data_IF_184961427326
#
_entry.id   IF_184961427326
#
_cell.length_a   1.000
_cell.length_b   1.000
_cell.length_c   1.000
_cell.angle_alpha   90.00
_cell.angle_beta   90.00
_cell.angle_gamma   90.00
#
_symmetry.space_group_name_H-M   'P 1'
#
loop_
_entity.id
_entity.type
_entity.pdbx_description
1 polymer ?
#
# COMPACT_ATOMS: atom_id res chain seq x y z
N UNK A 1 1.71 -8.62 13.33
CA UNK A 1 1.28 -8.50 12.24
C UNK A 1 1.94 -9.02 11.12
N UNK A 2 2.14 -9.10 10.26
CA UNK A 2 2.54 -10.09 8.96
C UNK A 2 3.52 -8.75 8.72
N UNK A 3 4.84 -8.91 7.97
CA UNK A 3 5.52 -7.71 7.52
C UNK A 3 5.97 -8.16 5.78
N UNK A 4 5.44 -7.00 5.30
CA UNK A 4 6.05 -7.27 3.71
C UNK A 4 6.61 -6.40 3.79
N UNK A 5 7.54 -7.15 3.09
CA UNK A 5 9.30 -6.13 2.65
C UNK A 5 8.74 -5.53 0.97
N UNK A 6 9.46 -4.01 1.77
CA UNK A 6 9.03 -3.25 1.08
C UNK A 6 10.97 -2.32 0.27
N UNK A 7 10.36 -1.53 -0.70
CA UNK A 7 11.70 -0.80 0.11
C UNK A 7 11.35 0.64 -1.44
N UNK A 8 11.81 1.66 -0.99
CA UNK A 8 11.61 2.99 -1.47
C UNK A 8 13.02 3.57 -2.58
N UNK A 9 12.27 3.71 -3.68
CA UNK A 9 13.69 4.49 -4.66
C UNK A 9 12.99 5.88 -5.17
N UNK A 10 14.61 6.43 -5.89
CA UNK A 10 14.45 7.74 -6.51
C UNK A 10 15.15 7.88 -7.62
N UNK A 11 15.18 9.18 -8.17
CA UNK A 11 16.82 9.10 -9.14
C UNK A 11 17.93 8.71 -8.67
N UNK A 12 18.12 8.80 -7.47
CA UNK A 12 19.48 8.72 -6.97
C UNK A 12 20.32 7.31 -6.97
N UNK A 13 19.18 6.23 -7.15
CA UNK A 13 19.30 4.93 -7.03
C UNK A 13 19.39 4.64 -9.13
N UNK A 14 18.92 5.19 -9.68
CA UNK A 14 18.96 4.29 -10.81
C UNK A 14 19.95 5.48 -11.19
N UNK A 15 20.49 6.46 -10.73
CA UNK A 15 21.40 7.46 -11.29
C UNK A 15 23.06 6.32 -11.24
N UNK A 16 22.96 5.44 -9.98
CA UNK A 16 23.63 4.78 -9.99
C UNK A 16 23.98 2.92 -10.44
N UNK A 17 23.17 3.40 -11.40
CA UNK A 17 22.66 1.79 -12.49
C UNK A 17 21.55 1.79 -12.76
N UNK A 18 21.11 0.78 -13.80
CA UNK A 18 19.79 0.45 -14.01
C UNK A 18 18.76 -1.04 -12.79
N UNK A 19 18.29 -0.68 -12.78
CA UNK A 19 17.16 -1.36 -11.69
C UNK A 19 17.14 -2.79 -12.17
N UNK A 20 16.99 -3.77 -11.69
CA UNK A 20 16.50 -4.70 -12.28
C UNK A 20 15.13 -5.30 -10.95
N UNK A 21 14.22 -5.39 -11.78
CA UNK A 21 12.77 -5.19 -10.73
C UNK A 21 12.36 -6.63 -10.32
N UNK A 22 12.94 -7.38 -11.57
CA UNK A 22 12.47 -8.92 -11.74
C UNK A 22 13.54 -9.76 -10.34
N UNK A 23 14.49 -8.91 -10.41
CA UNK A 23 15.76 -9.88 -9.57
C UNK A 23 15.09 -9.06 -7.95
N UNK A 24 14.51 -7.25 -7.80
CA UNK A 24 13.85 -7.02 -6.60
C UNK A 24 12.60 -8.13 -6.10
N UNK A 25 11.67 -8.37 -7.28
CA UNK A 25 10.52 -9.40 -6.37
C UNK A 25 11.18 -10.74 -6.66
N UNK A 26 12.07 -11.06 -7.02
CA UNK A 26 12.26 -12.82 -6.93
C UNK A 26 13.12 -12.61 -5.46
N UNK A 27 13.49 -11.70 -4.81
CA UNK A 27 13.79 -11.26 -3.81
C UNK A 27 12.89 -11.40 -2.37
N UNK A 28 11.90 -11.20 -2.87
CA UNK A 28 10.75 -11.49 -2.06
C UNK A 28 10.63 -10.01 -1.13
N UNK A 29 10.66 -9.07 -2.31
CA UNK A 29 10.02 -7.98 -2.02
C UNK A 29 8.24 -7.92 -2.84
N UNK A 30 7.60 -7.21 -2.43
CA UNK A 30 5.87 -7.01 -2.88
C UNK A 30 5.83 -5.70 -3.16
N UNK A 31 6.00 -4.78 -1.88
CA UNK A 31 5.69 -3.39 -2.45
C UNK A 31 7.31 -2.51 -2.83
N UNK A 32 6.78 -1.10 -3.46
CA UNK A 32 8.21 -0.24 -3.69
C UNK A 32 7.12 1.64 -3.70
N UNK A 33 8.04 2.36 -2.89
CA UNK A 33 7.42 3.59 -2.99
C UNK A 33 8.47 3.86 -4.29
N UNK A 34 7.43 4.98 -4.78
CA UNK A 34 8.88 5.49 -5.94
C UNK A 34 8.65 7.01 -6.19
N UNK A 35 9.89 8.02 -5.94
CA UNK A 35 9.54 9.44 -5.74
C UNK A 35 8.73 9.77 -7.31
N UNK A 36 7.95 10.63 -6.97
CA UNK A 36 7.91 11.20 -7.66
C UNK A 36 8.42 12.77 -8.47
N UNK A 37 9.01 12.93 -6.99
CA UNK A 37 10.16 14.58 -7.42
C UNK A 37 9.78 15.32 -5.89
N UNK A 38 10.34 16.49 -6.10
CA UNK A 38 10.26 17.38 -4.64
C UNK A 38 9.23 18.78 -5.28
N UNK A 39 8.50 18.70 -4.18
CA UNK A 39 7.68 20.05 -4.18
C UNK A 39 8.34 21.39 -4.11
N UNK A 40 8.20 22.47 -4.42
CA UNK A 40 9.03 23.66 -3.70
C UNK A 40 7.93 23.88 -2.62
N UNK A 41 8.24 25.46 -2.40
CA UNK A 41 7.82 26.04 -1.44
C UNK A 41 6.46 26.46 -2.05
N UNK A 42 6.12 26.83 -2.77
CA UNK A 42 4.93 26.93 -3.66
C UNK A 42 4.14 25.86 -4.35
N UNK A 43 4.33 24.35 -3.65
CA UNK A 43 3.86 23.44 -4.06
C UNK A 43 3.79 22.86 -5.82
N UNK A 44 4.62 23.50 -6.52
CA UNK A 44 5.25 23.16 -7.77
C UNK A 44 6.12 21.73 -7.71
N UNK A 45 5.80 20.74 -8.23
CA UNK A 45 6.73 19.19 -8.13
C UNK A 45 7.60 19.34 -9.55
N UNK A 46 8.77 19.40 -8.79
CA UNK A 46 9.90 19.03 -10.23
C UNK A 46 10.07 17.61 -9.97
N UNK A 47 9.55 16.74 -11.08
CA UNK A 47 9.44 15.34 -11.28
C UNK A 47 10.78 14.89 -11.61
N UNK A 48 11.24 13.60 -11.10
CA UNK A 48 12.32 13.10 -10.90
C UNK A 48 12.10 12.06 -12.77
N UNK A 49 13.35 12.46 -12.89
CA UNK A 49 13.67 11.78 -14.27
C UNK A 49 13.26 9.89 -14.58
N UNK A 50 13.29 9.54 -13.44
CA UNK A 50 13.51 8.15 -13.47
C UNK A 50 11.71 7.48 -13.49
N UNK A 51 10.93 8.87 -12.66
CA UNK A 51 9.49 8.24 -12.41
C UNK A 51 8.73 7.59 -13.27
N UNK A 52 9.05 7.65 -14.64
CA UNK A 52 7.65 6.62 -15.82
C UNK A 52 8.61 5.54 -16.32
N UNK A 53 9.40 5.35 -16.15
CA UNK A 53 10.72 3.93 -16.57
C UNK A 53 10.00 3.08 -15.32
N UNK A 54 10.41 3.19 -13.78
CA UNK A 54 10.63 3.13 -12.54
C UNK A 54 9.42 2.44 -11.99
N UNK A 55 7.70 3.36 -12.66
CA UNK A 55 6.70 2.71 -12.50
C UNK A 55 6.17 1.62 -12.97
N UNK A 56 6.64 1.76 -14.55
CA UNK A 56 6.22 0.47 -15.64
C UNK A 56 7.12 -0.27 -15.41
N UNK A 57 8.31 -0.65 -15.50
CA UNK A 57 8.85 -1.71 -15.43
C UNK A 57 8.34 -2.59 -13.82
N UNK A 58 8.48 -1.90 -12.82
CA UNK A 58 8.02 -2.38 -11.19
C UNK A 58 6.27 -3.00 -11.17
N UNK A 59 5.65 -2.41 -11.80
CA UNK A 59 4.52 -3.01 -11.85
C UNK A 59 4.47 -3.89 -12.62
N UNK A 60 5.11 -4.18 -14.04
CA UNK A 60 5.40 -5.52 -14.73
C UNK A 60 5.88 -6.23 -14.08
N UNK A 61 7.21 -5.83 -13.19
CA UNK A 61 7.48 -7.16 -12.52
C UNK A 61 6.72 -7.76 -11.37
N UNK A 62 5.62 -7.80 -10.85
CA UNK A 62 4.38 -7.84 -9.99
C UNK A 62 4.84 -6.63 -8.83
N UNK A 63 5.72 -5.95 -8.78
CA UNK A 63 5.25 -5.28 -7.67
C UNK A 63 4.53 -3.86 -7.37
N UNK A 64 4.04 -4.45 -6.03
CA UNK A 64 3.03 -3.38 -5.70
C UNK A 64 3.56 -1.24 -5.62
N UNK A 65 2.81 -0.75 -6.51
CA UNK A 65 3.70 0.46 -6.88
C UNK A 65 3.03 1.39 -5.73
N UNK A 66 3.38 2.22 -5.07
CA UNK A 66 3.15 3.53 -4.21
C UNK A 66 4.53 4.57 -4.82
N UNK A 67 3.76 6.12 -4.42
CA UNK A 67 4.37 7.06 -5.20
C UNK A 67 4.78 7.94 -4.06
N UNK A 68 5.66 8.75 -3.47
CA UNK A 68 6.04 9.80 -2.70
C UNK A 68 6.33 11.01 -3.25
N UNK A 69 6.14 12.05 -2.47
CA UNK A 69 6.64 13.94 -2.62
C UNK A 69 7.41 13.97 -1.84
N UNK A 70 8.90 13.93 -1.83
CA UNK A 70 9.37 15.48 -0.85
C UNK A 70 8.89 16.35 -0.73
N UNK A 71 8.92 16.96 0.02
CA UNK A 71 8.18 18.35 0.15
C UNK A 71 9.16 18.98 0.70
N UNK A 72 8.63 20.37 0.28
CA UNK A 72 8.92 21.91 0.89
C UNK A 72 8.09 22.45 1.04
N UNK A 73 6.58 21.91 0.83
CA UNK A 73 5.56 23.01 0.97
C UNK A 73 5.22 23.96 2.12
N UNK A 74 4.99 25.09 1.98
CA UNK A 74 5.15 25.79 2.83
C UNK A 74 3.78 26.72 3.62
N UNK A 75 3.21 26.31 2.84
CA UNK A 75 1.33 26.65 3.33
C UNK A 75 0.71 25.29 2.44
N UNK A 76 -0.88 25.09 2.96
CA UNK A 76 -1.85 24.85 2.33
C UNK A 76 -2.11 24.55 1.24
N UNK A 77 -2.12 25.98 0.88
CA UNK A 77 -2.37 25.92 -0.41
C UNK A 77 -1.44 25.23 -1.74
N UNK A 78 -0.20 25.39 -1.38
CA UNK A 78 0.93 24.97 -1.58
C UNK A 78 0.94 23.07 -1.36
N UNK A 79 0.29 22.63 -0.77
CA UNK A 79 0.53 20.94 -0.36
C UNK A 79 -1.06 21.30 -1.24
N UNK A 80 -2.06 21.33 -1.08
CA UNK A 80 -2.96 20.99 -2.35
C UNK A 80 -2.61 21.13 -3.65
N UNK A 81 -2.22 22.13 -4.34
CA UNK A 81 -1.66 22.14 -5.31
C UNK A 81 -0.34 20.52 -5.72
N UNK A 82 0.49 20.32 -4.41
CA UNK A 82 1.50 19.11 -5.15
C UNK A 82 0.22 18.04 -4.77
N UNK A 83 -0.50 17.88 -4.04
CA UNK A 83 -1.28 16.88 -3.95
C UNK A 83 -2.26 16.53 -5.62
N UNK A 84 -2.26 17.56 -5.77
CA UNK A 84 -3.27 17.97 -7.33
C UNK A 84 -2.52 17.18 -8.39
N UNK A 85 -1.01 17.99 -8.51
CA UNK A 85 0.05 16.88 -9.15
C UNK A 85 0.26 15.91 -8.79
N UNK A 86 0.69 15.34 -7.61
CA UNK A 86 0.66 14.04 -7.20
C UNK A 86 -0.40 12.94 -8.16
N UNK A 87 -1.58 13.07 -8.09
CA UNK A 87 -2.78 12.43 -8.05
C UNK A 87 -2.27 12.52 -10.09
N UNK A 88 -2.71 13.58 -10.77
CA UNK A 88 -2.27 13.39 -11.91
C UNK A 88 -1.25 12.71 -12.50
N UNK A 89 0.08 13.04 -12.01
CA UNK A 89 1.05 11.86 -12.23
C UNK A 89 0.81 10.47 -12.48
N UNK A 90 -0.23 10.40 -11.23
CA UNK A 90 -0.60 9.09 -10.98
C UNK A 90 -1.58 8.37 -11.59
N UNK A 91 -2.65 9.10 -12.17
CA UNK A 91 -3.78 9.30 -13.04
C UNK A 91 -2.51 8.67 -14.82
N UNK A 92 -1.45 8.90 -14.93
CA UNK A 92 -0.73 8.87 -16.36
C UNK A 92 -0.30 6.89 -16.12
N UNK A 93 -0.45 6.62 -14.74
CA UNK A 93 -0.39 4.85 -14.69
C UNK A 93 -1.48 4.41 -14.22
N UNK A 94 -3.02 4.70 -14.87
CA UNK A 94 -4.08 4.26 -14.02
C UNK A 94 -3.57 2.21 -14.45
N UNK A 95 -4.33 1.62 -12.85
CA UNK A 95 -4.21 0.69 -13.13
C UNK A 95 -2.94 -0.01 -12.12
N UNK A 96 -1.76 0.58 -11.84
CA UNK A 96 -0.54 0.02 -11.80
C UNK A 96 -0.28 1.19 -10.06
N UNK A 97 -0.93 1.81 -9.37
CA UNK A 97 -0.68 2.78 -8.29
C UNK A 97 -1.41 1.79 -7.60
N UNK A 98 -1.25 0.76 -6.85
CA UNK A 98 -1.97 -0.36 -5.90
C UNK A 98 -1.33 -0.12 -4.43
N UNK A 99 -0.61 1.31 -4.09
CA UNK A 99 -0.26 1.32 -3.24
C UNK A 99 -0.27 3.53 -2.78
N UNK A 100 -0.12 3.63 -1.69
CA UNK A 100 -0.52 4.57 -1.34
C UNK A 100 0.70 6.35 -2.20
N UNK A 101 -0.51 7.18 -2.22
CA UNK A 101 0.23 8.44 -2.41
C UNK A 101 1.03 8.82 -0.80
N UNK A 102 1.83 9.40 -0.90
CA UNK A 102 2.86 9.57 0.30
C UNK A 102 3.27 11.24 0.09
N UNK A 103 2.65 12.07 1.50
CA UNK A 103 3.51 13.02 1.25
C UNK A 103 4.59 13.39 2.20
N UNK A 104 5.91 13.12 1.93
CA UNK A 104 7.56 13.22 2.80
C UNK A 104 7.41 14.40 3.38
N UNK A 105 7.22 14.74 4.79
CA UNK A 105 7.43 15.86 5.72
C UNK A 105 8.89 15.49 6.38
N UNK A 106 10.17 15.89 6.01
CA UNK A 106 11.10 16.04 7.08
C UNK A 106 11.81 17.03 6.46
N UNK A 107 12.92 17.60 7.45
CA UNK A 107 13.43 18.72 7.60
C UNK A 107 14.93 18.10 7.62
N UNK A 108 16.13 18.37 6.59
CA UNK A 108 17.02 18.40 6.85
C UNK A 108 18.22 18.93 6.81
N UNK A 109 17.82 20.17 6.04
CA UNK A 109 18.68 21.56 5.38
C UNK A 109 18.19 22.95 4.98
N UNK A 110 16.75 23.08 5.18
CA UNK A 110 16.37 24.36 4.89
C UNK A 110 16.04 25.38 5.52
N UNK A 111 15.48 24.85 6.86
CA UNK A 111 14.60 25.00 8.07
C UNK A 111 13.18 25.73 7.90
N UNK A 112 12.53 25.39 6.27
CA UNK A 112 11.56 26.22 6.14
C UNK A 112 10.17 25.61 6.93
N UNK A 113 10.42 24.06 6.59
CA UNK A 113 9.35 23.65 7.00
C UNK A 113 8.75 23.93 9.02
N UNK A 114 10.07 23.57 9.50
CA UNK A 114 10.08 24.40 10.99
C UNK A 114 9.70 25.30 11.70
N UNK A 115 10.02 26.29 10.52
CA UNK A 115 9.52 27.49 10.92
C UNK A 115 8.28 28.31 10.43
N UNK A 116 7.32 27.55 9.54
CA UNK A 116 5.69 27.35 10.39
C UNK A 116 5.41 27.37 11.14
N UNK A 117 6.07 26.69 11.89
CA UNK A 117 5.58 26.25 13.33
C UNK A 117 4.59 25.37 13.52
N UNK A 118 3.96 24.57 14.43
CA UNK A 118 4.14 23.20 14.64
C UNK A 118 2.20 22.90 13.87
N UNK A 119 1.37 23.94 14.30
CA UNK A 119 0.07 24.14 13.39
C UNK A 119 -0.01 24.03 12.21
N UNK A 120 0.36 25.14 11.62
CA UNK A 120 0.41 25.37 10.32
C UNK A 120 1.04 24.20 9.83
N UNK A 121 2.31 23.84 10.11
CA UNK A 121 2.79 22.58 9.49
C UNK A 121 2.02 21.65 9.26
N UNK A 122 1.38 21.16 10.90
CA UNK A 122 0.38 20.43 10.46
C UNK A 122 -0.99 19.95 9.82
N UNK A 123 -1.28 21.69 9.63
CA UNK A 123 -2.23 21.78 8.37
C UNK A 123 -2.25 21.56 7.07
N UNK A 124 -0.52 21.67 6.47
CA UNK A 124 -0.07 21.38 5.35
C UNK A 124 0.03 20.43 5.08
N UNK A 125 0.29 19.40 5.87
CA UNK A 125 0.11 17.84 6.09
C UNK A 125 -1.10 17.51 5.50
N UNK A 126 -2.31 17.83 6.47
CA UNK A 126 -3.73 17.52 6.55
C UNK A 126 -4.26 17.83 4.70
N UNK A 127 -3.68 19.23 4.61
CA UNK A 127 -4.17 19.68 3.54
C UNK A 127 -3.92 18.98 1.80
N UNK A 128 -2.36 17.81 2.21
CA UNK A 128 -2.21 17.56 1.14
C UNK A 128 -2.96 15.78 1.18
N UNK A 129 -3.03 15.47 2.50
CA UNK A 129 -3.58 14.05 2.60
C UNK A 129 -5.41 13.95 2.50
N UNK A 130 -6.06 15.31 2.58
CA UNK A 130 -7.30 15.12 2.39
C UNK A 130 -7.46 15.73 0.59
N UNK A 131 -6.68 16.28 0.51
CA UNK A 131 -6.42 16.71 -1.64
C UNK A 131 -6.37 15.13 -1.90
N UNK A 132 -5.66 14.67 -2.16
CA UNK A 132 -5.34 13.00 -2.31
C UNK A 132 -6.52 12.16 -1.89
N UNK A 133 -7.30 12.02 -0.99
CA UNK A 133 -8.16 11.82 -0.53
C UNK A 133 -9.72 12.18 -1.55
N UNK A 134 -9.89 13.29 -1.97
CA UNK A 134 -10.52 13.74 -2.19
C UNK A 134 -10.81 13.65 -3.83
N UNK A 135 -9.94 13.31 -4.25
CA UNK A 135 -9.23 13.23 -5.84
C UNK A 135 -9.55 11.83 -6.05
N UNK A 136 -9.59 10.57 -4.71
CA UNK A 136 -10.41 9.61 -4.92
C UNK A 136 -8.67 8.34 -4.83
N UNK A 137 -7.78 8.93 -4.15
CA UNK A 137 -6.67 8.09 -3.96
C UNK A 137 -6.27 7.69 -2.40
N UNK A 138 -5.69 7.25 -2.23
CA UNK A 138 -5.13 6.83 -0.83
C UNK A 138 -4.19 7.35 -0.47
N UNK A 139 -4.08 8.30 0.72
CA UNK A 139 -3.26 9.37 1.12
C UNK A 139 -2.68 8.64 2.24
N UNK A 140 -1.39 9.24 2.57
CA UNK A 140 -0.44 8.50 3.69
C UNK A 140 0.82 9.38 3.53
N UNK A 141 1.28 9.83 4.86
CA UNK A 141 2.03 10.97 5.52
C UNK A 141 3.68 10.01 5.50
N UNK A 142 4.70 10.48 5.47
CA UNK A 142 6.15 9.91 6.07
C UNK A 142 6.92 11.11 6.61
N UNK A 143 7.60 10.71 7.60
CA UNK A 143 8.48 11.41 8.66
C UNK A 143 9.42 9.99 9.96
N UNK A 144 9.72 11.07 10.87
CA UNK A 144 10.62 10.39 11.96
C UNK A 144 10.50 10.62 13.19
N UNK A 145 10.50 9.97 14.03
CA UNK A 145 10.08 10.23 15.86
C UNK A 145 10.37 11.66 15.97
N UNK A 146 11.40 12.07 15.49
CA UNK A 146 11.91 13.12 16.48
C UNK A 146 11.14 14.74 15.72
N UNK A 147 11.12 14.28 14.44
CA UNK A 147 10.31 15.47 14.01
C UNK A 147 8.99 15.67 13.94
N UNK A 148 8.24 14.34 14.32
CA UNK A 148 7.21 14.04 14.50
C UNK A 148 6.73 14.70 15.86
N UNK A 149 7.57 14.32 16.76
CA UNK A 149 7.51 14.72 18.50
C UNK A 149 7.55 16.41 18.78
N UNK A 150 8.41 16.60 17.38
CA UNK A 150 8.95 18.11 18.03
C UNK A 150 7.86 19.58 17.33
N UNK A 151 8.04 19.03 15.54
CA UNK A 151 7.19 20.05 14.37
C UNK A 151 5.29 19.92 14.07
N UNK A 152 5.11 18.64 14.41
CA UNK A 152 3.51 17.59 14.29
C UNK A 152 2.86 17.98 15.11
N UNK A 153 1.67 18.46 15.67
CA UNK A 153 0.47 17.43 15.98
C UNK A 153 0.14 16.24 15.84
N UNK A 154 0.60 15.24 15.91
CA UNK A 154 0.56 13.79 15.52
C UNK A 154 -0.81 13.14 15.58
N UNK A 155 -1.60 13.90 16.72
CA UNK A 155 -2.93 13.22 17.28
C UNK A 155 -4.05 14.00 15.76
N UNK A 156 -3.66 14.90 15.47
CA UNK A 156 -4.37 15.84 14.23
C UNK A 156 -4.52 14.72 12.92
N UNK A 157 -3.21 13.81 12.49
CA UNK A 157 -2.83 13.23 11.62
C UNK A 157 -3.45 12.20 11.65
N UNK A 158 -4.07 11.19 12.53
CA UNK A 158 -4.29 10.08 12.93
C UNK A 158 -5.61 8.85 11.86
N UNK A 159 -6.21 10.27 11.00
CA UNK A 159 -6.77 9.98 10.07
C UNK A 159 -6.41 9.44 8.67
N UNK A 160 -4.81 9.73 8.88
CA UNK A 160 -4.27 9.04 7.60
C UNK A 160 -2.78 7.66 8.09
N UNK A 161 -2.90 7.24 7.46
CA UNK A 161 -1.81 5.80 7.94
C UNK A 161 -0.22 6.91 7.54
N UNK A 162 0.69 6.54 8.60
CA UNK A 162 2.21 6.73 8.85
C UNK A 162 3.01 5.62 8.37
N UNK A 163 4.04 6.13 7.49
CA UNK A 163 4.84 5.61 6.97
C UNK A 163 6.25 6.29 7.78
N UNK A 164 6.44 5.45 9.34
CA UNK A 164 7.22 6.16 9.94
C UNK A 164 8.86 5.77 9.12
N UNK A 165 10.31 6.59 9.57
CA UNK A 165 11.25 6.21 9.83
C UNK A 165 12.51 6.08 10.66
N UNK A 166 12.57 4.83 11.30
CA UNK A 166 13.36 4.58 12.49
C UNK A 166 14.34 3.60 12.23
N UNK A 167 15.57 3.72 12.26
CA UNK A 167 16.73 2.97 11.86
C UNK A 167 17.21 2.35 13.38
N UNK A 168 16.55 2.25 14.50
CA UNK A 168 16.73 1.73 15.35
C UNK A 168 15.96 0.49 15.58
N UNK A 169 16.64 -0.44 16.86
CA UNK A 169 15.74 -1.55 16.84
C UNK A 169 14.09 -1.48 17.39
N UNK A 170 13.89 -0.52 17.73
CA UNK A 170 12.69 -0.66 18.29
C UNK A 170 12.04 0.55 17.98
N UNK A 171 10.93 0.84 16.87
CA UNK A 171 10.43 2.31 16.81
C UNK A 171 10.17 3.13 18.22
N UNK A 172 10.91 4.13 17.76
CA UNK A 172 10.22 5.31 19.30
C UNK A 172 9.16 5.79 18.86
N UNK A 173 8.00 5.04 18.69
CA UNK A 173 6.87 6.08 18.30
C UNK A 173 5.53 4.56 18.27
N UNK A 174 4.79 5.52 19.59
CA UNK A 174 3.66 4.26 20.23
C UNK A 174 2.51 4.36 19.65
N UNK A 175 2.60 5.12 18.91
CA UNK A 175 0.66 5.37 17.64
C UNK A 175 1.13 4.23 16.60
N UNK A 176 0.05 4.25 16.22
CA UNK A 176 -0.06 3.59 14.75
C UNK A 176 0.67 4.04 13.79
N UNK A 177 1.09 3.04 12.73
CA UNK A 177 1.87 3.32 11.48
C UNK A 177 1.80 1.97 10.80
N UNK A 178 1.55 2.34 9.52
CA UNK A 178 1.45 1.35 8.19
C UNK A 178 2.18 0.72 7.45
N UNK A 179 3.75 1.76 7.49
CA UNK A 179 4.81 1.22 7.37
C UNK A 179 5.68 1.56 7.87
N UNK A 180 7.27 0.67 8.31
CA UNK A 180 8.08 1.41 8.61
C UNK A 180 9.42 1.15 7.90
N UNK A 181 10.49 2.47 7.74
CA UNK A 181 11.45 2.48 7.00
C UNK A 181 12.39 2.09 8.25
N UNK A 182 12.95 0.67 8.49
CA UNK A 182 14.08 0.30 9.01
C UNK A 182 15.37 0.65 8.87
N UNK A 183 15.57 0.80 7.44
CA UNK A 183 16.61 0.97 7.33
C UNK A 183 16.92 2.32 6.04
N UNK A 184 17.81 2.95 6.17
CA UNK A 184 18.00 4.17 4.94
C UNK A 184 19.17 3.87 4.36
N UNK A 185 20.06 4.84 3.99
CA UNK A 185 21.56 4.63 2.94
C UNK A 185 22.67 3.43 3.41
N UNK A 186 21.98 2.78 4.77
CA UNK A 186 23.06 1.23 4.71
C UNK A 186 22.22 0.06 4.05
N UNK A 187 21.07 0.20 3.71
CA UNK A 187 20.56 -0.89 3.55
C UNK A 187 20.62 -1.17 1.56
N UNK A 188 20.41 -2.65 1.54
CA UNK A 188 20.52 -3.30 0.04
C UNK A 188 19.85 -3.95 -0.46
N UNK A 189 19.73 -3.98 -1.88
CA UNK A 189 18.37 -4.80 -2.20
C UNK A 189 19.31 -5.44 -3.77
N UNK A 190 18.67 -6.69 -3.31
CA UNK A 190 19.12 -7.51 -4.94
C UNK A 190 18.49 -7.15 -6.22
N UNK A 191 18.70 -6.11 -6.85
CA UNK A 191 18.91 -5.68 -8.00
C UNK A 191 18.96 -4.00 -8.34
N UNK A 192 19.38 -4.05 -6.97
CA UNK A 192 19.92 -2.14 -6.58
C UNK A 192 21.03 -1.80 -6.56
N UNK A 193 21.72 -1.40 -7.03
CA UNK A 193 22.81 -0.45 -7.34
C UNK A 193 23.61 0.00 -6.42
N UNK A 194 23.95 -0.62 -4.96
CA UNK A 194 24.79 0.48 -4.14
C UNK A 194 23.39 0.62 -3.05
N UNK A 195 23.19 2.07 -1.97
CA UNK A 195 22.26 1.94 -1.23
C UNK A 195 21.01 1.49 -1.27
N UNK A 196 20.07 1.13 -0.98
CA UNK A 196 18.57 1.25 -0.88
C UNK A 196 17.81 0.86 0.74
N UNK A 197 17.31 1.94 0.56
CA UNK A 197 15.94 1.96 1.56
C UNK A 197 15.04 0.64 1.72
N UNK A 198 15.25 0.10 2.85
CA UNK A 198 14.13 -1.04 3.11
C UNK A 198 13.04 -0.47 4.22
N UNK A 199 11.88 -1.48 3.99
CA UNK A 199 10.54 -0.96 4.46
C UNK A 199 9.88 -2.39 5.30
N UNK A 200 8.88 -2.33 5.71
CA UNK A 200 7.80 -3.25 5.89
C UNK A 200 6.73 -2.07 5.89
N UNK A 201 6.04 -2.82 5.25
CA UNK A 201 4.77 -2.18 5.04
C UNK A 201 3.89 -3.30 6.40
N UNK A 202 3.11 -3.40 7.25
CA UNK A 202 2.18 -4.00 7.93
C UNK A 202 0.33 -3.89 7.69
N UNK A 203 0.02 -3.62 6.67
CA UNK A 203 -1.30 -3.68 5.91
C UNK A 203 -1.04 -3.83 4.33
N UNK A 204 -2.05 -5.03 4.11
CA UNK A 204 -2.50 -5.14 2.36
C UNK A 204 -2.89 -3.84 1.92
N UNK A 205 -2.14 -2.83 1.51
CA UNK A 205 -2.82 -1.84 0.74
C UNK A 205 -3.01 -1.53 -0.33
N UNK A 206 -2.49 -3.22 -1.41
CA UNK A 206 -3.58 -3.41 -2.39
C UNK A 206 -4.41 -3.98 -2.38
N UNK A 207 -4.94 -4.60 -1.19
CA UNK A 207 -6.00 -4.99 -1.26
C UNK A 207 -7.05 -4.36 -0.60
N UNK A 208 -6.61 -3.31 0.18
CA UNK A 208 -7.02 -1.89 1.34
C UNK A 208 -7.62 -0.89 0.31
N UNK A 209 -7.00 -0.60 -1.09
CA UNK A 209 -7.20 0.43 -1.71
C UNK A 209 -8.44 -0.02 -2.94
N UNK A 210 -8.20 -1.00 -3.50
CA UNK A 210 -9.22 -1.67 -4.04
C UNK A 210 -10.64 -1.65 -3.30
N UNK A 211 -10.78 -2.35 -2.42
CA UNK A 211 -11.89 -3.00 -1.72
C UNK A 211 -12.63 -1.53 -1.61
N UNK A 212 -11.94 -0.12 -1.38
CA UNK A 212 -12.11 1.04 -0.86
C UNK A 212 -12.47 1.78 -2.30
N UNK A 213 -12.22 1.38 -3.80
CA UNK A 213 -12.57 1.83 -4.85
C UNK A 213 -11.95 3.10 -5.23
N UNK A 214 -10.69 3.26 -4.73
CA UNK A 214 -9.50 4.26 -4.55
C UNK A 214 -8.33 4.12 -5.52
N UNK A 215 -7.57 4.94 -6.13
CA UNK A 215 -6.68 4.93 -7.24
C UNK A 215 -6.81 4.43 -8.36
N UNK A 216 -7.86 4.43 -9.03
CA UNK A 216 -8.48 4.12 -10.25
C UNK A 216 -8.41 2.42 -10.57
N UNK A 217 -8.05 1.98 -9.65
CA UNK A 217 -8.08 0.68 -9.47
C UNK A 217 -9.69 -0.35 -9.82
N UNK A 218 -9.37 -0.84 -11.17
CA UNK A 218 -10.96 -1.79 -10.99
C UNK A 218 -10.80 -2.60 -9.74
N UNK A 219 -12.03 -2.43 -9.50
CA UNK A 219 -12.41 -3.98 -8.29
C UNK A 219 -12.31 -4.99 -9.15
N UNK A 220 -11.35 -5.80 -8.44
CA UNK A 220 -10.82 -7.01 -8.64
C UNK A 220 -12.53 -7.63 -9.04
N UNK A 221 -12.90 -7.65 -10.16
CA UNK A 221 -13.83 -9.03 -10.53
C UNK A 221 -12.88 -10.41 -10.01
N UNK A 222 -13.12 -10.83 -8.82
CA UNK A 222 -12.59 -12.42 -8.63
C UNK A 222 -13.09 -12.96 -9.69
N UNK A 223 -11.52 -12.74 -10.64
CA UNK A 223 -11.73 -14.17 -12.10
C UNK A 223 -11.08 -14.89 -10.84
N UNK A 224 -11.92 -16.37 -10.27
CA UNK A 224 -11.10 -16.95 -9.20
C UNK A 224 -9.70 -17.65 -11.05
N UNK A 225 -8.46 -17.98 -10.21
CA UNK A 225 -7.87 -18.65 -11.23
C UNK A 225 -8.42 -19.75 -11.79
N UNK A 226 -8.01 -19.91 -12.88
CA UNK A 226 -9.04 -21.36 -13.35
C UNK A 226 -8.90 -22.53 -12.58
N UNK A 227 -7.76 -22.53 -12.34
CA UNK A 227 -6.88 -24.23 -11.15
C UNK A 227 -8.53 -23.41 -9.57
N UNK A 228 -8.53 -22.57 -8.73
CA UNK A 228 -9.07 -22.68 -7.92
C UNK A 228 -10.89 -22.30 -8.02
N UNK A 229 -11.06 -22.50 -9.46
CA UNK A 229 -12.71 -22.99 -9.61
C UNK A 229 -12.78 -24.04 -10.08
N UNK A 230 -11.46 -25.10 -10.75
CA UNK A 230 -11.62 -26.50 -10.78
C UNK A 230 -11.42 -27.11 -9.77
N UNK A 231 -10.67 -26.41 -8.95
CA UNK A 231 -10.75 -26.86 -7.09
C UNK A 231 -12.48 -26.93 -6.83
N UNK A 232 -12.70 -25.98 -6.86
CA UNK A 232 -14.08 -25.40 -5.82
C UNK A 232 -15.30 -26.30 -6.59
N UNK A 233 -15.31 -26.51 -8.44
CA UNK A 233 -16.31 -27.25 -8.88
C UNK A 233 -15.99 -28.70 -8.20
N UNK A 234 -14.74 -29.32 -8.04
CA UNK A 234 -14.87 -30.78 -7.84
C UNK A 234 -15.15 -30.59 -6.55
N UNK A 235 -15.01 -29.54 -5.38
CA UNK A 235 -15.48 -29.99 -4.08
C UNK A 235 -17.12 -29.49 -3.83
N UNK A 236 -17.50 -28.64 -4.61
CA UNK A 236 -19.16 -29.06 -5.05
C UNK A 236 -19.48 -30.17 -5.57
N UNK A 237 -18.84 -31.08 -6.38
CA UNK A 237 -19.55 -32.14 -7.11
C UNK A 237 -19.65 -33.70 -6.30
N UNK A 238 -18.08 -32.99 -5.03
CA UNK A 238 -18.02 -34.73 -4.07
C UNK A 238 -19.09 -33.91 -2.94
N UNK A 239 -19.50 -32.79 -2.76
CA UNK A 239 -20.24 -32.60 -1.78
C UNK A 239 -21.66 -32.92 -2.41
N UNK A 240 -22.12 -32.60 -3.43
CA UNK A 240 -23.49 -33.20 -3.77
C UNK A 240 -23.43 -34.62 -3.88
N UNK A 241 -22.58 -35.47 -4.06
CA UNK A 241 -22.35 -36.99 -4.11
C UNK A 241 -22.81 -37.37 -2.80
N UNK A 242 -22.13 -36.65 -1.72
CA UNK A 242 -22.41 -37.06 -0.72
C UNK A 242 -24.16 -36.44 -0.24
N UNK A 243 -24.65 -36.20 -0.45
CA UNK A 243 -26.14 -35.04 0.16
C UNK A 243 -26.51 -36.52 -0.66
N UNK A 244 -26.65 -37.08 -2.10
CA UNK A 244 -27.19 -37.55 -2.69
C UNK A 244 -27.05 -39.13 -2.18
N UNK A 245 -26.05 -39.64 -1.49
CA UNK A 245 -25.60 -40.57 -1.02
C UNK A 245 -26.35 -40.66 1.12
N UNK A 246 -26.60 -40.02 1.35
CA UNK A 246 -27.65 -38.82 2.52
C UNK A 246 -28.92 -39.36 2.53
N UNK A 247 -29.36 -38.63 1.28
CA UNK A 247 -30.59 -38.68 0.61
C UNK A 247 -31.36 -40.56 0.62
N UNK A 248 -30.46 -40.96 0.00
CA UNK A 248 -30.27 -42.91 -0.16
C UNK A 248 -30.64 -43.38 0.58
N UNK A 249 -29.88 -43.27 1.88
CA UNK A 249 -30.15 -43.86 2.91
C UNK A 249 -31.29 -43.06 4.22
N UNK A 250 -31.39 -42.13 3.67
CA UNK A 250 -33.04 -41.74 4.95
C UNK A 250 -34.09 -42.05 3.90
N UNK A 251 -34.06 -42.96 2.80
CA UNK A 251 -34.98 -43.09 2.23
C UNK A 251 -35.04 -44.48 2.41
N UNK A 252 -34.68 -45.23 2.56
CA UNK A 252 -34.00 -46.64 2.76
C UNK A 252 -34.69 -46.76 4.64
N UNK A 253 -34.09 -46.39 5.34
CA UNK A 253 -34.09 -45.64 6.67
C UNK A 253 -35.90 -45.32 6.87
N UNK A 254 -36.55 -44.52 6.39
CA UNK A 254 -37.69 -44.35 6.22
C UNK A 254 -38.77 -45.28 5.79
N UNK A 255 -38.49 -46.01 4.47
CA UNK A 255 -38.89 -47.48 4.42
C UNK A 255 -39.00 -48.35 5.53
N UNK A 256 -37.97 -48.69 5.92
CA UNK A 256 -37.72 -49.50 6.95
C UNK A 256 -38.77 -49.44 8.38
N UNK A 257 -38.86 -47.75 8.62
CA UNK A 257 -39.73 -47.65 9.43
C UNK A 257 -41.01 -47.75 9.34
N UNK A 258 -41.57 -47.31 8.22
CA UNK A 258 -42.43 -47.73 7.80
C UNK A 258 -43.35 -49.40 7.54
N UNK A 259 -42.46 -49.95 7.03
CA UNK A 259 -42.57 -51.45 7.45
C UNK A 259 -43.16 -51.77 8.90
N UNK A 260 -42.03 -51.65 9.73
CA UNK A 260 -41.67 -51.75 10.71
C UNK A 260 -43.16 -51.46 12.07
N UNK A 261 -43.84 -50.46 11.28
CA UNK A 261 -44.76 -49.30 12.17
C UNK A 261 -46.14 -50.73 11.64
N UNK A 262 -46.03 -50.68 10.08
CA UNK A 262 -47.34 -51.46 9.53
C UNK A 262 -47.38 -52.98 10.51
N UNK A 263 -46.22 -53.55 10.75
CA UNK A 263 -46.28 -55.11 11.90
C UNK A 263 -46.58 -54.98 13.19
N UNK A 264 -46.64 -53.76 13.29
CA UNK A 264 -46.98 -53.31 14.95
C UNK A 264 -48.32 -52.79 15.09
N UNK A 265 -49.01 -53.16 14.16
CA UNK A 265 -50.39 -52.66 13.87
C UNK A 265 -51.81 -54.11 13.97
N UNK A 266 -50.63 -55.05 14.17
CA UNK A 266 -51.60 -56.48 14.21
C UNK A 266 -51.67 -56.68 15.87
#
# INVERSE_FOLDING_TARGET
MERIPVIDISVHNTRRGRIDFQRVYNSGVRGIMIRIGWAGYEGEIVEDESLEDSVIRAAAAGLGVGLYVYSYCTSEQAAKKAAQQAVETARRFVGKITYPIVFDVEETQTAALINLGREELTDTVIAFCEEVQQLGYYAMWYSYPYFIQTHLEADRLKPFDLWIADYSTTVNYDEFYGMWQYIGNGGTCPGVTGPCDRDYAFQDYPAIIRRAGLNDLEDETFEPCADQLKQLQAQLSDFRREVEQLQAQVTELTGRLNQIAALAQV
#
